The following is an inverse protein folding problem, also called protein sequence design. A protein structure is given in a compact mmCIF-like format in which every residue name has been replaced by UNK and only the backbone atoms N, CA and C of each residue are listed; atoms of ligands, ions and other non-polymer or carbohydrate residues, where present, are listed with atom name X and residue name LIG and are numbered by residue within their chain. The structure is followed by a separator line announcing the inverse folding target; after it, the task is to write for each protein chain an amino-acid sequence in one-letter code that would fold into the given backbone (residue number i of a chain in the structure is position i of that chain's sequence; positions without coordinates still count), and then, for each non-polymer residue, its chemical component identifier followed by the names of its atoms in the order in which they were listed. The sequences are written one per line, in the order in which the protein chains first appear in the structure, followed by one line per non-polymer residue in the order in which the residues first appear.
data_IF_820646971964
#
_entry.id   IF_820646971964
#
_cell.length_a   1.000
_cell.length_b   1.000
_cell.length_c   1.000
_cell.angle_alpha   90.00
_cell.angle_beta   90.00
_cell.angle_gamma   90.00
#
_symmetry.space_group_name_H-M   'P 1'
#
loop_
_entity.id
_entity.type
_entity.pdbx_description
1 polymer ?
#
# COMPACT_ATOMS: atom_id res chain seq x y z
N UNK A 1 47.24 -11.32 -16.69
CA UNK A 1 46.80 -9.66 -15.87
C UNK A 1 45.43 -10.03 -15.54
N UNK A 2 45.25 -9.56 -14.39
CA UNK A 2 43.63 -9.34 -14.25
C UNK A 2 43.55 -7.94 -13.51
N UNK A 3 42.37 -7.72 -14.24
CA UNK A 3 41.49 -5.97 -13.60
C UNK A 3 40.31 -6.74 -12.95
N UNK A 4 40.35 -6.57 -11.77
CA UNK A 4 39.41 -6.24 -10.86
C UNK A 4 38.81 -5.12 -10.89
N UNK A 5 37.17 -4.51 -11.95
CA UNK A 5 37.18 -3.26 -10.82
C UNK A 5 36.01 -3.07 -9.88
N UNK A 6 36.42 -3.00 -9.01
CA UNK A 6 35.25 -2.80 -7.66
C UNK A 6 34.91 -1.49 -7.76
N UNK A 7 33.24 -1.77 -8.47
CA UNK A 7 32.25 -0.52 -8.39
C UNK A 7 31.80 -0.45 -7.40
N UNK A 8 32.44 0.85 -6.17
CA UNK A 8 31.92 1.33 -5.29
C UNK A 8 30.67 1.74 -5.50
N UNK A 9 29.77 1.38 -4.94
CA UNK A 9 28.63 2.23 -4.92
C UNK A 9 28.46 3.34 -3.57
N UNK A 10 28.80 4.54 -3.68
CA UNK A 10 28.61 5.39 -2.97
C UNK A 10 26.94 5.63 -2.39
N UNK A 11 26.61 5.24 -1.50
CA UNK A 11 25.17 5.62 -1.22
C UNK A 11 25.52 7.00 -0.48
N UNK A 12 24.67 7.49 -1.59
CA UNK A 12 24.62 9.12 -1.33
C UNK A 12 24.08 9.52 0.49
N UNK A 13 24.78 9.84 1.38
CA UNK A 13 24.91 10.35 2.86
C UNK A 13 23.19 11.28 2.17
N UNK A 14 22.16 11.28 2.40
CA UNK A 14 20.80 12.51 2.75
C UNK A 14 21.58 13.32 3.42
N UNK A 15 21.76 14.58 2.88
CA UNK A 15 21.26 16.29 3.20
C UNK A 15 20.32 16.20 4.79
N UNK A 16 20.98 16.54 5.77
CA UNK A 16 20.32 16.83 7.18
C UNK A 16 19.27 17.88 6.50
N UNK A 17 17.88 17.71 6.48
CA UNK A 17 17.17 18.89 6.53
C UNK A 17 17.59 19.71 7.56
N UNK A 18 17.50 20.75 7.54
CA UNK A 18 17.48 21.47 8.02
C UNK A 18 16.26 21.84 9.23
N UNK A 19 16.99 21.78 10.88
CA UNK A 19 15.92 21.53 12.06
C UNK A 19 15.47 22.72 11.96
N UNK A 20 14.14 23.41 11.44
CA UNK A 20 13.43 24.29 11.96
C UNK A 20 12.06 23.24 13.13
N UNK A 21 12.20 23.51 14.01
CA UNK A 21 11.15 23.20 14.66
C UNK A 21 9.75 23.69 14.24
N UNK A 22 9.16 22.67 14.41
CA UNK A 22 7.74 22.77 14.00
C UNK A 22 7.09 23.34 14.99
N UNK A 23 6.32 24.28 14.56
CA UNK A 23 5.78 25.30 15.34
C UNK A 23 3.95 25.76 15.76
N UNK A 24 3.33 24.54 14.38
CA UNK A 24 2.34 24.52 14.66
C UNK A 24 1.35 23.51 15.19
N UNK A 25 0.04 23.54 15.18
CA UNK A 25 -0.76 22.32 15.19
C UNK A 25 -0.36 20.74 14.90
N UNK A 26 -0.03 20.08 15.40
CA UNK A 26 0.14 18.58 15.00
C UNK A 26 -0.80 18.12 13.91
N UNK A 27 -0.05 17.52 12.90
CA UNK A 27 -1.37 17.39 11.71
C UNK A 27 -2.02 15.84 11.85
N UNK A 28 -3.26 15.89 12.22
CA UNK A 28 -4.21 14.51 12.43
C UNK A 28 -3.67 13.37 11.31
N UNK A 29 -3.19 12.57 11.46
CA UNK A 29 -2.96 11.59 10.53
C UNK A 29 -3.56 10.12 10.75
N UNK A 30 -5.07 9.59 10.20
CA UNK A 30 -4.99 8.29 10.62
C UNK A 30 -4.65 7.25 9.91
N UNK A 31 -4.79 6.18 10.51
CA UNK A 31 -3.99 4.61 9.70
C UNK A 31 -5.49 4.21 9.77
N UNK A 32 -5.92 2.98 8.62
CA UNK A 32 -6.50 1.94 8.88
C UNK A 32 -6.17 1.01 8.42
N UNK A 33 -6.14 -0.71 8.83
CA UNK A 33 -5.97 -1.45 8.33
C UNK A 33 -6.13 -2.96 9.27
N UNK A 34 -6.45 -4.09 9.03
CA UNK A 34 -6.23 -5.31 9.82
C UNK A 34 -5.29 -5.67 10.98
N UNK A 35 -5.81 -5.28 12.14
CA UNK A 35 -5.13 -5.32 13.15
C UNK A 35 -5.60 -6.59 13.75
N UNK A 36 -6.93 -7.01 13.88
CA UNK A 36 -7.24 -8.83 14.09
C UNK A 36 -7.29 -9.16 13.28
N UNK A 37 -7.98 -10.93 13.28
CA UNK A 37 -8.14 -11.46 11.85
C UNK A 37 -7.36 -11.93 11.22
N UNK A 38 -7.93 -12.60 9.90
CA UNK A 38 -6.42 -13.68 8.95
C UNK A 38 -5.75 -12.94 8.49
N UNK A 39 -6.06 -11.28 8.12
CA UNK A 39 -5.01 -10.53 7.86
C UNK A 39 -3.98 -9.50 8.32
N UNK A 40 -4.16 -10.03 9.46
CA UNK A 40 -3.81 -9.21 10.75
C UNK A 40 -1.88 -8.44 10.53
N UNK A 41 -1.48 -9.92 9.95
CA UNK A 41 0.48 -10.11 9.51
C UNK A 41 0.50 -8.46 9.07
N UNK A 42 -0.73 -8.83 7.95
CA UNK A 42 -0.10 -7.09 6.85
C UNK A 42 -0.78 -5.45 7.73
N UNK A 43 -1.71 -5.52 8.12
CA UNK A 43 -1.92 -4.33 9.00
C UNK A 43 -1.34 -3.82 10.05
N UNK A 44 -0.30 -5.08 11.04
CA UNK A 44 0.36 -4.79 12.09
C UNK A 44 1.54 -4.43 11.69
N UNK A 45 1.63 -4.92 10.58
CA UNK A 45 3.22 -4.18 10.07
C UNK A 45 3.38 -2.86 9.89
N UNK A 46 2.11 -2.42 8.87
CA UNK A 46 1.86 -1.02 8.41
C UNK A 46 1.77 -0.47 9.93
N UNK A 47 1.04 -0.67 10.53
CA UNK A 47 0.39 0.94 11.79
C UNK A 47 2.21 0.34 12.58
N UNK A 48 2.73 -0.71 12.50
CA UNK A 48 4.42 -0.57 13.52
C UNK A 48 4.66 0.64 12.57
N UNK A 49 5.20 0.64 11.40
CA UNK A 49 5.94 0.91 10.19
C UNK A 49 5.02 2.97 10.59
N UNK A 50 3.90 3.34 10.48
CA UNK A 50 3.31 4.43 10.31
C UNK A 50 3.55 4.93 11.97
N UNK A 51 3.33 3.98 13.08
CA UNK A 51 3.99 4.70 14.39
C UNK A 51 5.26 5.22 14.82
N UNK A 52 6.58 4.27 14.24
CA UNK A 52 7.66 4.34 14.23
C UNK A 52 7.97 5.74 13.54
N UNK A 53 7.43 5.57 12.10
CA UNK A 53 7.84 7.46 11.47
C UNK A 53 7.37 8.11 11.79
N UNK A 54 6.37 7.96 12.18
CA UNK A 54 5.08 9.63 13.63
C UNK A 54 6.51 9.76 14.60
N UNK A 55 7.02 8.63 15.26
CA UNK A 55 7.72 8.63 16.21
C UNK A 55 9.08 9.34 15.72
N UNK A 56 9.70 9.28 14.65
CA UNK A 56 11.22 9.65 14.49
C UNK A 56 10.67 10.93 13.36
N UNK A 57 9.90 11.15 13.31
CA UNK A 57 9.84 12.63 12.32
C UNK A 57 9.50 13.74 14.01
N UNK A 58 8.93 13.29 14.45
CA UNK A 58 8.63 14.20 16.03
C UNK A 58 9.69 14.55 16.35
N UNK A 59 10.10 12.91 16.98
CA UNK A 59 11.76 13.25 17.84
C UNK A 59 12.89 14.68 16.49
N UNK A 60 12.95 13.95 15.39
CA UNK A 60 13.91 14.69 14.74
C UNK A 60 13.32 16.14 15.07
N UNK A 61 12.30 16.84 14.76
CA UNK A 61 11.83 18.19 15.02
C UNK A 61 11.44 18.53 16.09
N UNK A 62 11.57 18.05 17.55
CA UNK A 62 11.66 18.32 18.94
C UNK A 62 10.68 19.00 18.87
N UNK A 63 9.52 18.49 18.14
CA UNK A 63 7.95 18.91 19.00
C UNK A 63 7.06 17.92 17.76
N UNK A 64 5.78 17.52 18.12
CA UNK A 64 4.71 17.18 17.86
C UNK A 64 3.95 17.55 16.50
N UNK A 65 5.36 17.05 15.04
CA UNK A 65 4.50 17.58 13.76
C UNK A 65 3.20 16.75 13.21
N UNK A 66 3.29 15.65 13.93
CA UNK A 66 2.25 14.72 13.99
C UNK A 66 1.31 14.11 15.18
N UNK A 67 0.08 13.84 15.13
CA UNK A 67 -0.58 13.09 16.08
C UNK A 67 -1.04 12.33 14.76
N UNK A 68 -1.15 10.84 15.78
CA UNK A 68 -1.64 9.64 14.82
C UNK A 68 -2.64 9.16 15.64
N UNK A 69 -3.62 8.18 15.17
CA UNK A 69 -4.31 7.46 15.54
C UNK A 69 -4.68 5.97 14.61
N UNK A 70 -5.01 5.06 14.90
CA UNK A 70 -4.91 3.51 14.05
C UNK A 70 -6.19 2.59 14.43
N UNK A 71 -7.07 2.64 13.39
CA UNK A 71 -8.03 1.80 13.68
C UNK A 71 -8.15 0.41 13.10
N UNK A 72 -8.77 -0.63 13.48
CA UNK A 72 -8.41 -1.79 12.95
C UNK A 72 -10.15 -1.86 11.92
N UNK A 73 -9.88 -2.47 11.10
CA UNK A 73 -10.84 -2.86 9.88
C UNK A 73 -11.42 -4.13 9.75
N UNK A 74 -10.39 -5.08 10.31
CA UNK A 74 -10.58 -6.53 10.66
C UNK A 74 -10.73 -7.32 9.11
N UNK A 75 -10.19 -6.09 7.81
CA UNK A 75 -9.97 -6.72 6.60
C UNK A 75 -11.94 -6.40 6.00
N UNK A 76 -12.41 -5.99 6.53
CA UNK A 76 -14.25 -5.86 6.18
C UNK A 76 -14.32 -4.09 5.96
N UNK A 77 -15.00 -4.00 4.73
CA UNK A 77 -15.37 -2.73 3.96
C UNK A 77 -16.17 -2.06 5.01
N UNK A 78 -16.99 -2.70 5.71
CA UNK A 78 -18.11 -1.67 6.42
C UNK A 78 -17.01 -1.53 7.78
N UNK A 79 -16.19 -2.40 8.26
CA UNK A 79 -15.74 -2.00 9.52
C UNK A 79 -14.89 -1.06 8.85
N UNK A 80 -14.15 -0.40 7.85
CA UNK A 80 -13.47 0.06 7.33
C UNK A 80 -13.85 1.86 6.89
N UNK A 81 -15.24 1.29 6.44
CA UNK A 81 -15.83 3.08 6.52
C UNK A 81 -16.05 3.59 7.65
N UNK A 82 -16.84 2.71 8.74
CA UNK A 82 -17.05 3.09 10.22
C UNK A 82 -15.66 3.76 10.79
N UNK A 83 -14.49 2.84 10.76
CA UNK A 83 -13.40 3.49 11.20
C UNK A 83 -13.00 4.91 10.58
N UNK A 84 -13.41 4.88 9.09
CA UNK A 84 -12.79 6.02 8.49
C UNK A 84 -13.61 7.42 9.16
N UNK A 85 -14.58 7.07 9.30
CA UNK A 85 -15.86 8.17 10.06
C UNK A 85 -15.39 8.42 11.52
N UNK A 86 -14.67 7.33 11.92
CA UNK A 86 -14.36 7.83 13.37
C UNK A 86 -13.27 8.49 13.61
N UNK A 87 -12.14 8.42 12.66
CA UNK A 87 -11.13 8.88 12.47
C UNK A 87 -11.55 10.62 11.94
N UNK A 88 -12.56 10.73 11.23
CA UNK A 88 -12.85 12.23 10.37
C UNK A 88 -13.54 12.62 11.70
N UNK A 89 -14.39 12.58 12.56
CA UNK A 89 -14.81 12.65 14.01
C UNK A 89 -13.83 13.27 14.67
N UNK A 90 -12.59 12.53 14.73
CA UNK A 90 -11.63 13.17 15.52
C UNK A 90 -10.83 13.70 15.02
N UNK A 91 -10.90 14.23 13.82
CA UNK A 91 -10.24 15.21 13.34
C UNK A 91 -9.45 14.83 11.87
N UNK A 92 -9.11 13.66 11.65
CA UNK A 92 -8.64 13.37 10.65
C UNK A 92 -8.47 14.42 9.45
N UNK A 93 -6.75 14.86 8.82
CA UNK A 93 -6.61 15.56 8.27
C UNK A 93 -6.18 14.83 6.73
N UNK A 94 -5.17 13.40 6.93
CA UNK A 94 -4.92 12.96 5.85
C UNK A 94 -5.12 11.12 6.46
N UNK A 95 -5.28 10.55 5.26
CA UNK A 95 -4.98 9.02 5.56
C UNK A 95 -4.25 8.42 5.09
N UNK A 96 -3.54 7.56 6.16
CA UNK A 96 -2.40 6.56 5.59
C UNK A 96 -3.12 4.76 5.50
N UNK A 97 -3.34 4.62 4.41
CA UNK A 97 -4.49 2.88 4.81
C UNK A 97 -5.88 3.57 3.44
N UNK A 98 -6.96 2.70 3.58
CA UNK A 98 -6.53 1.43 4.44
C UNK A 98 -5.63 0.59 3.66
N UNK A 99 -5.21 -0.76 4.60
CA UNK A 99 -3.99 -1.67 3.93
C UNK A 99 -4.50 -2.60 2.76
N UNK A 100 -5.91 -3.33 3.09
CA UNK A 100 -5.88 -3.92 1.72
C UNK A 100 -7.36 -3.56 0.93
N UNK A 101 -7.07 -4.42 -0.29
CA UNK A 101 -8.16 -3.95 -1.59
C UNK A 101 -9.45 -3.90 -1.46
N UNK A 102 -10.48 -4.27 -0.27
CA UNK A 102 -11.81 -4.62 -0.13
C UNK A 102 -12.07 -3.46 0.13
N UNK A 103 -11.33 -2.86 1.79
CA UNK A 103 -11.78 -1.74 2.78
C UNK A 103 -11.00 -0.45 1.62
N UNK A 104 -10.04 -0.61 1.18
CA UNK A 104 -9.33 0.50 0.41
C UNK A 104 -10.07 1.10 -0.49
N UNK A 105 -11.16 0.27 -1.35
CA UNK A 105 -12.24 1.10 -2.09
C UNK A 105 -13.09 1.46 -1.47
N UNK A 106 -13.60 1.03 -0.27
CA UNK A 106 -14.87 1.51 0.35
C UNK A 106 -14.44 2.55 0.96
N UNK A 107 -13.58 2.61 1.45
CA UNK A 107 -13.27 4.33 1.98
C UNK A 107 -13.02 5.13 1.01
N UNK A 108 -12.06 4.68 -0.39
CA UNK A 108 -11.78 5.63 -0.93
C UNK A 108 -13.13 5.96 -1.73
N UNK A 109 -14.54 5.50 -1.84
CA UNK A 109 -15.34 5.88 -2.65
C UNK A 109 -16.06 7.11 -1.65
N UNK A 110 -15.90 6.77 -0.25
CA UNK A 110 -16.59 7.81 0.44
C UNK A 110 -15.22 8.93 0.51
N UNK A 111 -14.26 9.39 0.43
CA UNK A 111 -12.89 10.27 0.66
C UNK A 111 -13.49 11.34 -0.40
N UNK A 112 -14.03 10.62 -1.62
CA UNK A 112 -14.00 10.89 -2.77
C UNK A 112 -15.09 12.65 -2.29
N UNK A 113 -16.00 11.97 -1.96
CA UNK A 113 -16.87 13.33 -1.12
C UNK A 113 -16.45 14.33 -0.24
N UNK A 114 -15.50 13.79 0.43
CA UNK A 114 -14.80 14.45 1.47
C UNK A 114 -13.59 15.54 1.16
N UNK A 115 -13.14 15.43 -0.23
CA UNK A 115 -11.57 15.46 -0.60
C UNK A 115 -10.45 15.09 0.67
N UNK A 116 -10.95 13.95 0.52
CA UNK A 116 -9.97 13.75 1.64
C UNK A 116 -8.69 13.11 1.14
N UNK A 117 -7.40 13.32 1.40
CA UNK A 117 -6.31 12.72 1.05
C UNK A 117 -6.22 11.29 1.33
N UNK A 118 -6.16 10.00 0.66
CA UNK A 118 -5.78 9.03 0.92
C UNK A 118 -4.67 8.51 0.46
N UNK A 119 -3.73 7.47 1.11
CA UNK A 119 -2.60 7.22 0.44
C UNK A 119 -2.42 5.15 1.07
N UNK A 120 -3.01 4.36 0.30
CA UNK A 120 -2.66 2.91 0.24
C UNK A 120 -1.04 3.14 0.36
N UNK A 121 -0.22 1.62 1.51
CA UNK A 121 0.35 1.54 1.14
C UNK A 121 0.40 0.01 0.41
N UNK A 122 -0.69 -0.75 0.80
CA UNK A 122 -0.63 -1.88 0.18
C UNK A 122 -1.73 -2.32 -0.58
N UNK A 123 -2.80 -1.88 -0.82
CA UNK A 123 -3.88 -2.12 -1.29
C UNK A 123 -3.45 -1.95 -3.21
N UNK A 124 -3.28 -3.20 -3.61
CA UNK A 124 -2.74 -3.03 -4.91
C UNK A 124 -3.94 -3.53 -6.29
N UNK A 125 -5.16 -3.19 -6.26
CA UNK A 125 -5.60 -2.96 -7.34
C UNK A 125 -5.71 -1.49 -7.87
N UNK A 126 -6.06 -1.90 -9.33
CA UNK A 126 -5.47 -0.63 -10.44
C UNK A 126 -7.10 0.28 -10.28
N UNK A 127 -7.77 -0.47 -9.80
CA UNK A 127 -9.49 0.53 -9.43
C UNK A 127 -9.44 1.49 -8.41
N UNK A 128 -8.55 1.65 -7.18
CA UNK A 128 -7.86 1.85 -5.67
C UNK A 128 -7.76 3.25 -6.84
N UNK A 129 -6.72 3.92 -7.70
CA UNK A 129 -6.52 4.69 -8.10
C UNK A 129 -7.36 5.53 -8.81
N UNK A 130 -8.23 4.49 -9.49
CA UNK A 130 -9.37 4.92 -10.10
C UNK A 130 -10.34 5.69 -9.99
N UNK A 131 -10.54 5.82 -8.26
CA UNK A 131 -11.73 6.20 -7.89
C UNK A 131 -11.64 7.32 -8.04
N UNK A 132 -10.98 8.29 -7.39
CA UNK A 132 -10.48 9.49 -7.66
C UNK A 132 -9.24 10.56 -7.32
N UNK A 133 -8.98 11.23 -7.46
CA UNK A 133 -8.13 12.21 -7.96
C UNK A 133 -7.09 12.40 -6.51
N UNK A 134 -7.88 12.12 -5.36
CA UNK A 134 -7.44 12.29 -4.00
C UNK A 134 -6.70 10.84 -3.38
N UNK A 135 -6.94 9.98 -4.37
CA UNK A 135 -6.35 8.52 -3.73
C UNK A 135 -5.31 8.31 -4.54
N UNK A 136 -4.11 7.61 -3.77
CA UNK A 136 -2.92 7.27 -4.08
C UNK A 136 -2.61 6.09 -3.47
N UNK A 137 -1.52 5.21 -4.46
CA UNK A 137 -0.86 3.77 -4.06
C UNK A 137 0.86 3.75 -4.01
N UNK A 138 0.96 3.58 -3.08
CA UNK A 138 2.48 2.83 -2.64
C UNK A 138 3.20 2.08 -3.85
N UNK A 139 2.48 0.82 -3.49
CA UNK A 139 2.47 -0.38 -4.18
C UNK A 139 2.38 -0.50 -5.81
N UNK A 140 2.86 -1.76 -6.08
CA UNK A 140 2.85 -1.84 -7.35
C UNK A 140 1.29 -2.79 -7.46
N UNK A 141 0.42 -2.47 -8.89
CA UNK A 141 -0.52 -3.07 -9.42
C UNK A 141 -0.35 -4.27 -9.44
N UNK A 142 -2.02 -4.93 -9.41
CA UNK A 142 -2.32 -6.35 -9.62
C UNK A 142 -1.71 -6.32 -10.77
N UNK A 143 -2.58 -6.03 -12.11
CA UNK A 143 -1.89 -6.19 -13.11
C UNK A 143 -0.70 -6.30 -13.47
N UNK A 144 0.27 -5.81 -12.99
CA UNK A 144 1.60 -6.00 -12.62
C UNK A 144 2.06 -7.35 -12.21
N UNK A 145 1.47 -7.44 -11.02
CA UNK A 145 1.92 -8.87 -10.37
C UNK A 145 1.86 -10.04 -11.31
N UNK A 146 0.45 -9.89 -12.17
CA UNK A 146 0.00 -10.82 -12.72
C UNK A 146 0.77 -11.09 -14.22
N UNK A 147 1.36 -10.02 -14.64
CA UNK A 147 2.15 -10.11 -15.79
C UNK A 147 3.62 -10.45 -15.23
N UNK A 148 4.09 -9.81 -14.21
CA UNK A 148 6.00 -10.22 -14.10
C UNK A 148 5.72 -11.95 -13.60
N UNK A 149 4.63 -12.42 -12.83
CA UNK A 149 4.75 -14.11 -12.59
C UNK A 149 4.66 -14.44 -13.57
N UNK A 150 3.62 -14.14 -14.75
CA UNK A 150 3.72 -14.94 -16.10
C UNK A 150 5.10 -15.14 -16.66
N UNK A 151 5.25 -13.92 -17.10
CA UNK A 151 6.51 -13.59 -18.05
C UNK A 151 7.61 -14.33 -17.17
N UNK A 152 7.88 -14.52 -15.73
CA UNK A 152 9.32 -14.92 -14.93
C UNK A 152 8.94 -16.58 -15.24
N UNK A 153 8.16 -17.18 -15.27
CA UNK A 153 7.60 -18.75 -15.49
C UNK A 153 7.96 -18.79 -16.52
N UNK A 154 7.39 -18.21 -18.11
CA UNK A 154 7.76 -18.48 -19.23
C UNK A 154 9.16 -18.56 -19.46
N UNK A 155 9.84 -16.98 -19.30
CA UNK A 155 11.47 -16.95 -19.55
C UNK A 155 12.29 -18.25 -19.49
N UNK A 156 11.67 -18.53 -17.80
CA UNK A 156 12.69 -19.11 -16.94
C UNK A 156 12.55 -20.88 -17.17
N UNK A 157 11.15 -21.16 -18.56
CA UNK A 157 10.72 -22.41 -18.76
C UNK A 157 10.15 -23.50 -17.24
N UNK A 158 9.49 -22.74 -16.30
CA UNK A 158 9.76 -23.44 -15.00
C UNK A 158 8.90 -24.04 -14.90
N UNK A 159 7.81 -24.55 -16.03
CA UNK A 159 6.07 -25.15 -16.06
C UNK A 159 5.62 -25.08 -17.06
N UNK A 160 5.35 -26.63 -17.42
CA UNK A 160 4.30 -26.24 -19.04
C UNK A 160 3.43 -26.58 -18.61
N UNK A 161 2.97 -27.22 -17.15
CA UNK A 161 1.15 -27.27 -16.79
C UNK A 161 1.07 -26.15 -15.79
N UNK A 162 -0.04 -25.32 -15.84
CA UNK A 162 -0.30 -24.32 -14.12
C UNK A 162 -1.36 -24.77 -13.80
N UNK A 163 -1.61 -24.82 -12.16
CA UNK A 163 -2.32 -24.89 -11.83
C UNK A 163 -2.97 -23.56 -10.46
N UNK A 164 -4.03 -22.78 -11.22
CA UNK A 164 -3.89 -21.36 -10.28
C UNK A 164 -5.16 -21.63 -9.79
N UNK A 165 -4.94 -21.21 -8.31
CA UNK A 165 -5.73 -21.29 -7.43
C UNK A 165 -5.89 -20.06 -6.61
N UNK A 166 -7.05 -19.11 -6.71
CA UNK A 166 -7.19 -18.14 -6.24
C UNK A 166 -9.24 -17.81 -5.85
N UNK A 167 -9.51 -16.85 -4.72
CA UNK A 167 -10.44 -16.30 -4.33
C UNK A 167 -11.45 -15.38 -5.46
N UNK A 168 -12.37 -15.86 -6.23
CA UNK A 168 -13.05 -15.16 -7.08
C UNK A 168 -13.51 -14.16 -6.84
N UNK A 169 -14.09 -14.36 -5.26
CA UNK A 169 -14.80 -12.73 -4.81
C UNK A 169 -14.11 -11.66 -4.30
N UNK A 170 -12.41 -12.08 -4.05
CA UNK A 170 -11.35 -11.10 -3.72
C UNK A 170 -11.09 -10.37 -4.89
N UNK A 171 -11.24 -8.79 -4.75
CA UNK A 171 -10.84 -8.16 -6.00
C UNK A 171 -9.68 -8.32 -6.19
N UNK A 172 -8.39 -8.06 -5.11
CA UNK A 172 -6.98 -8.43 -5.24
C UNK A 172 -6.92 -10.12 -5.64
N UNK A 173 -6.85 -10.98 -5.34
CA UNK A 173 -7.10 -12.22 -5.96
C UNK A 173 -7.38 -12.17 -7.36
N UNK A 174 -8.33 -11.98 -7.73
CA UNK A 174 -9.25 -12.39 -9.27
C UNK A 174 -8.47 -11.18 -10.06
N UNK A 175 -8.09 -9.98 -9.34
CA UNK A 175 -7.18 -9.06 -10.62
C UNK A 175 -6.00 -9.85 -10.81
N UNK A 176 -5.06 -10.37 -10.45
CA UNK A 176 -3.86 -10.66 -10.45
C UNK A 176 -3.90 -11.84 -11.03
N UNK A 177 -4.58 -12.77 -10.93
CA UNK A 177 -5.71 -13.89 -11.98
C UNK A 177 -5.76 -13.76 -13.52
N UNK A 178 -6.47 -12.59 -13.35
CA UNK A 178 -6.68 -11.98 -14.88
C UNK A 178 -6.27 -11.68 -15.88
N UNK A 179 -4.66 -10.98 -15.58
CA UNK A 179 -3.87 -11.08 -16.16
C UNK A 179 -2.62 -12.02 -16.38
N UNK A 180 -2.13 -12.53 -15.03
CA UNK A 180 -1.57 -13.70 -15.00
C UNK A 180 -2.15 -15.03 -16.38
N UNK A 181 -3.41 -15.18 -16.14
CA UNK A 181 -4.11 -16.15 -17.13
C UNK A 181 -4.19 -15.32 -18.95
N UNK A 182 -4.36 -14.06 -18.78
CA UNK A 182 -4.08 -14.07 -20.31
C UNK A 182 -2.19 -13.13 -20.46
N UNK A 183 -1.46 -13.50 -19.90
CA UNK A 183 0.05 -12.99 -20.55
C UNK A 183 0.72 -14.69 -20.18
N UNK A 184 0.45 -15.36 -19.77
CA UNK A 184 0.58 -17.35 -19.70
C UNK A 184 0.20 -17.59 -20.95
N UNK A 185 -0.97 -17.45 -21.50
CA UNK A 185 -1.42 -17.60 -22.66
C UNK A 185 -0.63 -17.05 -23.53
N UNK A 186 -0.54 -16.07 -23.78
CA UNK A 186 0.26 -15.61 -25.03
C UNK A 186 2.14 -15.73 -25.26
N UNK A 187 2.66 -15.92 -23.82
CA UNK A 187 4.20 -16.45 -23.68
C UNK A 187 3.83 -18.00 -24.42
N UNK A 188 2.54 -18.81 -24.38
CA UNK A 188 2.71 -20.27 -24.38
C UNK A 188 2.23 -20.37 -26.24
N UNK A 189 2.51 -19.08 -26.62
CA UNK A 189 1.48 -18.76 -28.19
C UNK A 189 3.37 -18.27 -28.93
N UNK A 190 3.96 -18.32 -28.19
CA UNK A 190 5.63 -17.50 -28.73
C UNK A 190 6.58 -18.70 -29.47
N UNK A 191 6.01 -19.69 -28.67
CA UNK A 191 6.78 -21.09 -29.53
C UNK A 191 6.77 -21.78 -30.41
#
# INVERSE_FOLDING_TARGET
STVSSETSSTVASGESAASGSYTGTPIKVGGIGPITGAAATYGNAVKNAEELAVKEINAANGSDVFDWKFEDDEHDAEKSVNAYNSLKDWGMQVLAGPVTTTPTLAVAAESVNDNMFVMTPSASAQTVIETGDNVFQICFTDPNQGVASADYIAENALATKIGVIYDSSDAYSSGIYAKFKTEIGRASCRE
#
